data_IF_499973983193
#
_entry.id   IF_499973983193
#
_cell.length_a   1.000
_cell.length_b   1.000
_cell.length_c   1.000
_cell.angle_alpha   90.00
_cell.angle_beta   90.00
_cell.angle_gamma   90.00
#
_symmetry.space_group_name_H-M   'P 1'
#
loop_
_entity.id
_entity.type
_entity.pdbx_description
1 polymer ?
#
# COMPACT_ATOMS: atom_id res chain seq x y z
N UNK A 1 -41.38 -48.68 -13.19
CA UNK A 1 -40.06 -49.11 -12.49
C UNK A 1 -40.41 -47.25 -12.07
N UNK A 2 -40.23 -47.01 -10.84
CA UNK A 2 -40.26 -45.73 -10.25
C UNK A 2 -39.38 -44.73 -10.55
N UNK A 3 -38.89 -43.41 -10.88
CA UNK A 3 -37.88 -42.78 -11.04
C UNK A 3 -37.37 -42.71 -9.61
N UNK A 4 -37.93 -42.68 -8.66
CA UNK A 4 -37.34 -42.55 -6.85
C UNK A 4 -36.62 -43.82 -6.78
N UNK A 5 -37.00 -45.16 -7.43
CA UNK A 5 -36.56 -45.87 -7.12
C UNK A 5 -34.87 -46.09 -8.09
N UNK A 6 -34.95 -45.34 -9.11
CA UNK A 6 -33.20 -45.19 -9.69
C UNK A 6 -32.44 -44.46 -9.37
N UNK A 7 -33.11 -43.27 -8.81
CA UNK A 7 -32.58 -42.73 -7.83
C UNK A 7 -31.46 -42.66 -6.14
N UNK A 8 -32.18 -43.45 -5.99
CA UNK A 8 -31.92 -44.60 -4.86
C UNK A 8 -30.92 -45.61 -5.11
N UNK A 9 -30.94 -46.60 -6.04
CA UNK A 9 -29.54 -46.98 -6.35
C UNK A 9 -28.53 -46.54 -6.96
N UNK A 10 -28.61 -45.12 -7.92
CA UNK A 10 -27.76 -44.19 -7.91
C UNK A 10 -26.61 -43.89 -6.98
N UNK A 11 -27.73 -43.66 -5.51
CA UNK A 11 -27.01 -43.32 -4.49
C UNK A 11 -26.46 -44.21 -3.65
N UNK A 12 -27.08 -45.16 -3.64
CA UNK A 12 -26.49 -46.13 -3.39
C UNK A 12 -24.99 -46.85 -3.83
N UNK A 13 -24.83 -46.70 -4.98
CA UNK A 13 -23.88 -46.59 -5.40
C UNK A 13 -22.40 -45.81 -5.48
N UNK A 14 -23.46 -44.71 -5.18
CA UNK A 14 -22.05 -44.18 -5.05
C UNK A 14 -21.25 -43.77 -3.47
N UNK A 15 -22.50 -44.07 -2.54
CA UNK A 15 -22.12 -44.22 -1.22
C UNK A 15 -21.25 -45.49 -1.26
N UNK A 16 -21.36 -46.50 -2.20
CA UNK A 16 -20.41 -47.42 -2.03
C UNK A 16 -19.11 -47.57 -2.55
N UNK A 17 -19.52 -46.90 -3.75
CA UNK A 17 -17.51 -46.54 -4.26
C UNK A 17 -16.77 -45.68 -3.22
N UNK A 18 -17.47 -45.11 -2.39
CA UNK A 18 -16.92 -43.94 -1.47
C UNK A 18 -16.23 -44.73 -0.54
N UNK A 19 -17.15 -45.55 0.07
CA UNK A 19 -16.63 -46.40 1.47
C UNK A 19 -15.66 -47.44 0.60
N UNK A 20 -15.48 -47.89 -0.29
CA UNK A 20 -14.00 -48.87 -0.91
C UNK A 20 -13.14 -47.92 -1.15
N UNK A 21 -13.33 -46.54 -1.61
CA UNK A 21 -11.98 -45.50 -1.75
C UNK A 21 -11.45 -45.21 -0.24
N UNK A 22 -12.51 -45.41 0.61
CA UNK A 22 -12.02 -45.01 2.01
C UNK A 22 -11.37 -46.04 2.89
N UNK A 23 -11.57 -47.06 2.20
CA UNK A 23 -11.21 -48.75 2.68
C UNK A 23 -9.57 -48.46 2.12
N UNK A 24 -9.47 -48.41 0.87
CA UNK A 24 -8.33 -48.15 -0.14
C UNK A 24 -7.16 -47.29 0.99
N UNK A 25 -7.79 -46.11 1.19
CA UNK A 25 -6.53 -45.11 1.86
C UNK A 25 -6.80 -45.58 3.24
N UNK A 26 -6.94 -47.01 4.00
CA UNK A 26 -6.67 -46.98 5.46
C UNK A 26 -6.19 -48.46 5.09
N UNK A 27 -6.28 -49.18 3.75
CA UNK A 27 -5.34 -50.59 3.69
C UNK A 27 -5.41 -51.07 2.60
N UNK A 28 -4.99 -52.90 2.74
CA UNK A 28 -5.21 -53.05 0.83
C UNK A 28 -6.89 -53.70 0.63
N UNK A 29 -7.52 -53.65 -0.55
CA UNK A 29 -8.28 -54.51 -0.76
C UNK A 29 -8.54 -55.50 -1.07
N UNK A 30 -9.41 -56.18 -1.09
CA UNK A 30 -9.30 -57.73 -1.41
C UNK A 30 -9.79 -57.56 -3.22
N UNK A 31 -9.28 -58.49 -3.81
CA UNK A 31 -8.79 -59.07 -5.35
C UNK A 31 -10.21 -58.47 -5.77
N UNK A 32 -11.56 -58.28 -5.23
CA UNK A 32 -13.51 -58.63 -5.13
C UNK A 32 -13.56 -57.39 -5.56
N UNK A 33 -13.18 -56.74 -4.38
CA UNK A 33 -13.14 -55.13 -4.23
C UNK A 33 -12.32 -54.40 -5.17
N UNK A 34 -11.31 -54.72 -5.70
CA UNK A 34 -10.31 -53.87 -7.01
C UNK A 34 -11.55 -53.72 -7.89
N UNK A 35 -11.88 -55.09 -8.30
CA UNK A 35 -12.63 -55.59 -9.54
C UNK A 35 -13.95 -54.63 -9.67
N UNK A 36 -14.65 -54.20 -8.52
CA UNK A 36 -16.02 -53.47 -8.15
C UNK A 36 -15.10 -52.31 -8.30
N UNK A 37 -14.11 -52.12 -7.69
CA UNK A 37 -13.80 -50.57 -7.85
C UNK A 37 -13.24 -50.06 -9.28
N UNK A 38 -12.64 -50.80 -10.30
CA UNK A 38 -12.37 -50.67 -11.91
C UNK A 38 -13.62 -50.88 -12.57
N UNK A 39 -14.38 -51.40 -12.28
CA UNK A 39 -15.97 -52.03 -13.07
C UNK A 39 -16.70 -50.59 -12.75
N UNK A 40 -16.49 -49.60 -11.79
CA UNK A 40 -17.08 -48.42 -11.35
C UNK A 40 -16.15 -47.34 -12.06
N UNK A 41 -14.99 -47.22 -11.92
CA UNK A 41 -14.84 -46.55 -12.50
C UNK A 41 -14.69 -46.51 -14.14
N UNK A 42 -14.70 -47.71 -14.37
CA UNK A 42 -14.77 -47.99 -16.23
C UNK A 42 -16.20 -47.27 -16.46
N UNK A 43 -17.29 -47.79 -15.61
CA UNK A 43 -18.57 -47.06 -15.65
C UNK A 43 -18.84 -45.85 -15.54
N UNK A 44 -18.42 -44.80 -15.25
CA UNK A 44 -18.02 -43.73 -15.66
C UNK A 44 -17.06 -42.97 -16.33
N UNK A 45 -17.56 -43.95 -17.91
CA UNK A 45 -16.90 -43.42 -19.05
C UNK A 45 -16.20 -42.12 -19.21
N UNK A 46 -15.45 -41.79 -19.05
CA UNK A 46 -14.56 -39.98 -19.60
C UNK A 46 -15.79 -39.35 -20.47
N UNK A 47 -16.42 -38.18 -21.00
CA UNK A 47 -16.99 -38.42 -22.52
C UNK A 47 -16.17 -38.63 -23.79
N UNK A 48 -16.42 -39.22 -24.45
CA UNK A 48 -15.47 -39.78 -25.76
C UNK A 48 -15.00 -38.47 -26.54
N UNK A 49 -13.91 -38.48 -26.79
CA UNK A 49 -12.76 -37.13 -27.01
C UNK A 49 -12.03 -36.29 -26.31
N UNK A 50 -11.78 -37.01 -24.81
CA UNK A 50 -11.08 -36.50 -24.34
C UNK A 50 -9.97 -36.61 -23.97
N UNK A 51 -8.61 -35.90 -25.32
CA UNK A 51 -7.25 -35.52 -25.41
C UNK A 51 -6.87 -35.45 -24.04
N UNK A 52 -5.87 -36.89 -23.41
CA UNK A 52 -4.95 -36.42 -22.42
C UNK A 52 -4.08 -34.74 -22.22
N UNK A 53 -4.52 -34.16 -20.35
CA UNK A 53 -4.19 -33.47 -20.43
C UNK A 53 -4.97 -31.93 -21.03
N UNK A 54 -6.31 -32.04 -21.17
CA UNK A 54 -6.89 -30.96 -21.60
C UNK A 54 -7.63 -31.18 -20.49
N UNK A 55 -8.68 -29.89 -20.44
CA UNK A 55 -9.83 -29.14 -19.38
C UNK A 55 -10.97 -28.65 -20.09
N UNK A 56 -11.63 -28.13 -19.43
CA UNK A 56 -12.92 -27.59 -19.91
C UNK A 56 -12.66 -26.27 -19.07
N UNK A 57 -13.86 -24.97 -19.56
CA UNK A 57 -13.66 -23.55 -19.44
C UNK A 57 -14.33 -24.13 -17.97
N UNK A 58 -14.84 -24.43 -17.03
CA UNK A 58 -15.02 -24.48 -15.77
C UNK A 58 -13.67 -24.73 -15.21
N UNK A 59 -13.34 -26.08 -15.49
CA UNK A 59 -12.15 -26.29 -14.79
C UNK A 59 -10.91 -25.38 -14.58
N UNK A 60 -10.73 -24.87 -15.85
CA UNK A 60 -9.54 -23.82 -16.15
C UNK A 60 -10.14 -22.80 -15.15
N UNK A 61 -11.46 -21.77 -14.84
CA UNK A 61 -11.81 -20.94 -14.12
C UNK A 61 -11.36 -21.50 -12.71
N UNK A 62 -11.49 -22.62 -12.53
CA UNK A 62 -10.69 -22.79 -11.26
C UNK A 62 -9.28 -23.12 -10.49
N UNK A 63 -8.63 -23.38 -11.67
CA UNK A 63 -7.23 -23.51 -11.90
C UNK A 63 -6.61 -22.11 -11.86
N UNK A 64 -6.92 -21.26 -12.90
CA UNK A 64 -6.53 -20.23 -12.36
C UNK A 64 -7.05 -19.11 -11.86
N UNK A 65 -7.95 -19.12 -11.19
CA UNK A 65 -8.95 -18.54 -10.23
C UNK A 65 -9.76 -16.93 -10.97
N UNK A 66 -9.59 -17.68 -11.81
CA UNK A 66 -10.92 -15.92 -12.88
C UNK A 66 -11.85 -17.08 -13.25
N UNK A 67 -12.78 -15.29 -13.51
CA UNK A 67 -14.05 -15.48 -13.96
C UNK A 67 -14.00 -15.88 -15.61
N UNK A 68 -15.27 -16.60 -16.25
CA UNK A 68 -15.41 -16.83 -17.37
C UNK A 68 -14.92 -16.39 -18.22
N UNK A 69 -16.05 -15.23 -17.99
CA UNK A 69 -15.42 -13.30 -19.03
C UNK A 69 -14.18 -12.79 -18.95
N UNK A 70 -13.10 -13.51 -17.82
CA UNK A 70 -11.64 -13.20 -18.08
C UNK A 70 -10.98 -14.01 -19.13
N UNK A 71 -11.23 -15.00 -18.73
CA UNK A 71 -10.85 -16.38 -19.64
C UNK A 71 -10.82 -16.42 -20.96
N UNK A 72 -12.20 -15.55 -21.52
CA UNK A 72 -12.65 -15.40 -22.97
C UNK A 72 -12.08 -14.31 -23.30
N UNK A 73 -11.69 -13.28 -22.40
CA UNK A 73 -10.48 -12.06 -22.95
C UNK A 73 -9.19 -12.54 -23.19
N UNK A 74 -8.64 -13.59 -22.40
CA UNK A 74 -7.44 -14.15 -22.30
C UNK A 74 -7.29 -14.68 -23.34
N UNK A 75 -8.45 -15.55 -24.47
CA UNK A 75 -8.57 -16.23 -25.42
C UNK A 75 -8.23 -14.93 -26.78
N UNK A 76 -9.84 -13.74 -26.69
CA UNK A 76 -9.07 -12.72 -27.52
C UNK A 76 -7.42 -12.40 -27.40
N UNK A 77 -7.00 -12.20 -26.37
CA UNK A 77 -5.62 -12.09 -26.31
C UNK A 77 -4.67 -12.85 -26.69
N UNK A 78 -5.07 -13.85 -27.36
CA UNK A 78 -4.04 -15.12 -27.98
C UNK A 78 -3.84 -15.92 -26.98
N UNK A 79 -4.23 -16.69 -25.56
CA UNK A 79 -4.09 -17.59 -25.14
C UNK A 79 -4.51 -19.03 -26.12
N UNK A 80 -3.73 -19.67 -25.69
CA UNK A 80 -3.92 -21.14 -26.55
C UNK A 80 -5.55 -21.94 -26.29
N UNK A 81 -5.84 -22.24 -27.52
CA UNK A 81 -7.11 -22.81 -27.11
C UNK A 81 -7.30 -23.86 -28.32
N UNK A 82 -8.06 -24.78 -28.06
CA UNK A 82 -8.83 -25.81 -29.38
C UNK A 82 -9.73 -25.16 -29.00
N UNK A 83 -10.46 -25.32 -30.42
CA UNK A 83 -11.05 -25.08 -30.92
C UNK A 83 -12.32 -26.30 -31.77
N UNK A 84 -13.56 -26.57 -31.55
CA UNK A 84 -14.07 -27.36 -32.12
C UNK A 84 -13.88 -27.02 -34.14
N UNK A 85 -14.78 -28.27 -34.84
CA UNK A 85 -15.14 -27.98 -35.78
C UNK A 85 -15.97 -26.98 -36.25
N UNK A 86 -17.09 -26.59 -35.70
CA UNK A 86 -17.55 -25.04 -35.29
C UNK A 86 -17.18 -23.91 -35.25
N UNK A 87 -16.14 -24.23 -34.58
CA UNK A 87 -15.58 -22.39 -34.27
C UNK A 87 -15.39 -22.33 -32.83
N UNK A 88 -16.72 -23.01 -32.17
CA UNK A 88 -16.67 -22.95 -30.31
C UNK A 88 -15.03 -23.39 -29.71
N UNK A 89 -14.86 -22.40 -28.39
CA UNK A 89 -14.22 -22.71 -27.78
C UNK A 89 -13.99 -24.29 -26.95
N UNK A 90 -13.30 -25.74 -26.99
CA UNK A 90 -13.67 -26.81 -27.05
C UNK A 90 -13.10 -27.34 -26.00
N UNK A 91 -11.81 -26.88 -25.75
CA UNK A 91 -10.99 -27.45 -24.74
C UNK A 91 -9.58 -26.66 -24.35
N UNK A 92 -9.09 -26.51 -23.20
CA UNK A 92 -7.97 -26.13 -23.00
C UNK A 92 -6.67 -27.20 -22.64
N UNK A 93 -5.44 -26.95 -22.82
CA UNK A 93 -4.54 -27.92 -22.43
C UNK A 93 -3.57 -26.84 -21.70
N UNK A 94 -3.38 -27.19 -19.91
CA UNK A 94 -3.18 -26.98 -19.35
C UNK A 94 -1.72 -26.42 -18.98
N UNK A 95 -0.81 -27.18 -19.34
CA UNK A 95 0.71 -26.59 -19.12
C UNK A 95 0.71 -25.22 -20.17
N UNK A 96 0.27 -25.40 -21.68
CA UNK A 96 0.23 -24.18 -22.44
C UNK A 96 -0.09 -23.03 -22.24
N UNK A 97 -1.66 -22.91 -21.65
CA UNK A 97 -2.40 -22.17 -20.47
C UNK A 97 -1.38 -21.45 -19.60
N UNK A 98 -0.84 -22.01 -18.84
CA UNK A 98 -0.35 -21.87 -17.28
C UNK A 98 1.17 -21.13 -18.28
N UNK A 99 2.13 -21.84 -18.90
CA UNK A 99 2.94 -20.94 -19.45
C UNK A 99 2.90 -19.56 -20.21
N UNK A 100 1.54 -19.51 -21.14
CA UNK A 100 1.39 -18.49 -21.45
C UNK A 100 0.51 -17.38 -20.54
N UNK A 101 0.17 -17.82 -19.40
CA UNK A 101 -0.57 -16.87 -18.19
C UNK A 101 0.83 -16.77 -17.40
N UNK A 102 1.50 -16.99 -17.32
CA UNK A 102 2.78 -16.32 -16.19
C UNK A 102 3.61 -15.52 -16.98
N UNK A 103 3.96 -16.34 -18.45
CA UNK A 103 4.55 -15.19 -19.16
C UNK A 103 4.05 -13.67 -18.87
N UNK A 104 2.69 -13.82 -19.52
CA UNK A 104 1.82 -12.34 -19.51
C UNK A 104 1.84 -11.93 -17.71
N UNK A 105 1.86 -12.74 -16.73
CA UNK A 105 1.75 -11.82 -15.29
C UNK A 105 3.61 -11.46 -15.31
N UNK A 106 4.03 -11.82 -15.33
CA UNK A 106 5.67 -11.86 -15.34
C UNK A 106 5.88 -10.17 -15.92
N UNK A 107 4.83 -9.66 -16.78
CA UNK A 107 5.21 -8.59 -17.14
C UNK A 107 3.70 -7.86 -16.71
N UNK A 108 3.15 -8.22 -16.16
CA UNK A 108 1.96 -7.34 -15.30
C UNK A 108 2.19 -7.00 -14.01
N UNK A 109 3.22 -7.34 -12.96
CA UNK A 109 3.75 -7.61 -11.79
C UNK A 109 4.67 -6.09 -12.16
N UNK A 110 5.25 -5.87 -12.84
CA UNK A 110 5.65 -4.36 -13.15
C UNK A 110 4.79 -3.14 -12.55
N UNK A 111 3.57 -3.28 -12.69
CA UNK A 111 2.87 -2.19 -12.56
C UNK A 111 2.85 -1.44 -11.10
N UNK A 112 2.95 -2.46 -10.43
CA UNK A 112 2.73 -2.57 -8.59
C UNK A 112 4.08 -1.38 -7.99
N UNK A 113 5.10 -2.45 -8.93
CA UNK A 113 6.83 -2.30 -8.32
C UNK A 113 6.90 -0.37 -8.93
N UNK A 114 6.98 -0.19 -10.15
CA UNK A 114 6.58 1.19 -11.10
C UNK A 114 6.13 2.06 -10.14
N UNK A 115 5.47 1.73 -9.42
CA UNK A 115 4.14 2.78 -8.98
C UNK A 115 4.74 3.22 -7.77
N UNK A 116 5.34 2.28 -6.90
CA UNK A 116 6.10 2.37 -5.56
C UNK A 116 7.63 3.62 -6.10
N UNK A 117 8.00 3.02 -6.96
CA UNK A 117 9.59 3.43 -7.48
C UNK A 117 9.36 4.89 -8.22
N UNK A 118 7.87 5.34 -8.60
CA UNK A 118 7.41 6.61 -8.82
C UNK A 118 7.75 7.25 -7.58
N UNK A 119 6.60 6.81 -6.58
CA UNK A 119 6.69 7.85 -5.49
C UNK A 119 7.74 7.96 -4.34
N UNK A 120 8.48 6.33 -4.59
CA UNK A 120 10.02 6.67 -3.92
C UNK A 120 10.65 7.63 -4.51
N UNK A 121 11.20 8.16 -5.73
CA UNK A 121 11.38 9.25 -6.37
C UNK A 121 10.75 10.66 -6.27
N UNK A 122 9.56 10.81 -6.07
CA UNK A 122 9.08 11.50 -5.40
C UNK A 122 9.11 12.51 -4.53
N UNK A 123 9.02 11.50 -3.61
CA UNK A 123 9.60 12.05 -2.12
C UNK A 123 11.21 12.03 -2.17
N UNK A 124 11.86 11.65 -2.79
CA UNK A 124 13.25 11.74 -2.36
C UNK A 124 13.80 13.00 -3.03
N UNK A 125 12.91 13.11 -4.05
CA UNK A 125 12.99 14.58 -4.61
C UNK A 125 12.46 16.24 -3.63
N UNK A 126 11.65 15.92 -3.46
CA UNK A 126 10.80 16.63 -2.13
C UNK A 126 12.23 16.97 -1.08
N UNK A 127 12.72 15.83 -0.52
CA UNK A 127 13.38 15.50 0.48
C UNK A 127 14.58 16.59 -0.11
N UNK A 128 15.18 16.26 -1.18
CA UNK A 128 16.38 17.03 -1.72
C UNK A 128 15.72 18.74 -1.77
N UNK A 129 14.92 18.72 -2.25
CA UNK A 129 14.21 19.98 -2.49
C UNK A 129 14.15 21.15 -0.85
N UNK A 130 13.87 19.95 0.24
CA UNK A 130 13.79 20.57 1.75
C UNK A 130 14.92 20.93 1.95
N UNK A 131 15.99 19.74 1.32
CA UNK A 131 17.43 20.12 2.14
C UNK A 131 17.94 21.46 1.34
N UNK A 132 17.44 22.04 0.63
CA UNK A 132 18.50 22.41 -0.38
C UNK A 132 18.04 24.09 0.20
N UNK A 133 16.65 23.92 0.26
CA UNK A 133 15.89 25.62 0.80
C UNK A 133 16.59 25.63 2.05
N UNK A 134 16.85 24.64 3.10
CA UNK A 134 17.37 24.60 4.61
C UNK A 134 19.21 25.13 4.36
N UNK A 135 19.84 24.54 3.44
CA UNK A 135 21.30 25.21 3.18
C UNK A 135 21.10 26.17 2.27
N UNK A 136 20.16 27.15 1.37
CA UNK A 136 20.08 28.31 1.32
C UNK A 136 19.05 29.23 2.53
N UNK A 137 18.88 28.67 3.15
CA UNK A 137 18.42 29.71 4.61
C UNK A 137 16.69 30.01 4.59
N UNK A 138 16.19 29.21 3.58
CA UNK A 138 14.69 29.88 3.36
C UNK A 138 14.03 29.08 4.46
N UNK A 139 14.28 28.04 4.81
CA UNK A 139 13.58 27.10 5.66
C UNK A 139 14.30 27.04 6.76
N UNK A 140 13.77 26.85 7.96
CA UNK A 140 14.58 26.47 9.88
C UNK A 140 13.55 24.83 9.99
N UNK A 141 14.18 23.98 10.34
CA UNK A 141 13.60 23.41 11.40
C UNK A 141 12.65 23.52 12.21
N UNK A 142 11.59 23.51 12.53
CA UNK A 142 10.95 23.85 13.81
C UNK A 142 10.95 23.69 15.00
N UNK A 143 11.51 22.84 15.38
CA UNK A 143 12.27 23.14 16.89
C UNK A 143 13.41 24.30 17.14
N UNK A 144 14.08 24.71 16.22
CA UNK A 144 15.21 25.93 16.15
C UNK A 144 14.05 27.07 16.30
N UNK A 145 12.82 26.97 15.48
CA UNK A 145 12.21 28.41 15.47
C UNK A 145 11.16 28.13 16.99
N UNK A 146 10.99 27.21 17.74
CA UNK A 146 10.34 27.60 18.59
C UNK A 146 11.36 27.76 19.83
N UNK A 147 12.64 27.18 19.67
CA UNK A 147 13.91 27.81 20.49
C UNK A 147 14.01 29.17 20.10
N UNK A 148 14.21 29.35 19.33
CA UNK A 148 14.17 31.12 18.90
C UNK A 148 12.93 31.76 19.49
N UNK A 149 11.67 31.70 19.35
CA UNK A 149 10.64 32.30 19.67
C UNK A 149 11.04 32.09 21.65
N UNK A 150 11.28 31.40 21.81
CA UNK A 150 11.48 30.70 23.86
C UNK A 150 12.35 31.93 23.95
N UNK A 151 13.76 32.02 23.68
CA UNK A 151 14.64 32.64 23.36
C UNK A 151 14.40 34.33 23.47
N UNK A 152 13.55 34.90 22.37
CA UNK A 152 13.18 35.82 22.49
C UNK A 152 12.09 36.74 23.57
N UNK A 153 11.19 35.65 23.89
CA UNK A 153 9.97 35.82 24.96
C UNK A 153 11.05 36.06 26.46
N UNK A 154 12.24 35.16 26.69
CA UNK A 154 13.01 35.39 27.69
C UNK A 154 13.36 36.09 27.70
N UNK A 155 14.18 36.58 26.64
CA UNK A 155 14.97 38.30 26.49
C UNK A 155 14.08 39.23 27.07
N UNK A 156 12.43 39.21 26.17
CA UNK A 156 11.26 40.24 27.07
C UNK A 156 11.33 40.23 28.43
N UNK A 157 11.16 39.19 28.78
CA UNK A 157 11.15 38.96 30.40
C UNK A 157 11.74 39.36 31.41
N UNK A 158 13.13 38.82 30.70
CA UNK A 158 14.35 39.33 31.60
C UNK A 158 14.39 41.07 31.51
N UNK A 159 13.98 41.70 30.72
CA UNK A 159 14.12 43.31 29.80
C UNK A 159 13.15 43.69 30.84
N UNK A 160 12.01 43.41 31.09
CA UNK A 160 11.28 44.00 32.20
C UNK A 160 11.63 43.85 33.21
N UNK A 161 11.66 42.63 33.79
CA UNK A 161 12.39 42.53 35.27
C UNK A 161 13.09 43.33 35.58
N UNK A 162 14.16 43.76 34.58
CA UNK A 162 15.45 44.30 34.93
C UNK A 162 14.85 45.84 35.32
N UNK A 163 13.60 46.30 34.52
CA UNK A 163 13.65 47.58 34.03
C UNK A 163 13.07 48.48 35.46
N UNK A 164 12.70 47.97 36.48
CA UNK A 164 12.36 48.58 37.78
C UNK A 164 13.50 49.23 38.41
N UNK A 165 14.65 48.11 38.56
CA UNK A 165 15.82 48.17 39.30
C UNK A 165 16.74 49.05 38.49
N UNK A 166 16.71 49.52 37.24
CA UNK A 166 17.22 50.41 36.84
C UNK A 166 17.18 51.72 36.29
N UNK A 167 15.73 51.84 36.23
CA UNK A 167 14.81 53.33 36.17
C UNK A 167 14.30 54.24 37.57
N UNK A 168 14.32 53.13 38.66
CA UNK A 168 14.07 53.70 39.81
C UNK A 168 15.20 55.03 40.26
N UNK A 169 16.21 54.70 40.39
CA UNK A 169 17.17 55.81 40.74
C UNK A 169 17.17 56.71 39.83
N UNK A 170 16.46 56.54 38.41
CA UNK A 170 16.28 57.79 37.13
C UNK A 170 15.19 58.63 37.97
N UNK A 171 14.54 58.58 38.08
CA UNK A 171 13.20 58.35 38.59
C UNK A 171 12.91 59.33 39.83
N UNK A 172 13.96 59.66 40.61
CA UNK A 172 13.86 60.34 42.50
C UNK A 172 14.37 61.36 41.52
N UNK A 173 12.86 62.20 42.29
CA UNK A 173 12.77 63.99 42.37
C UNK A 173 12.73 64.14 41.05
N UNK A 174 12.05 63.37 40.07
CA UNK A 174 11.29 63.80 38.60
C UNK A 174 9.76 64.43 38.71
N UNK A 175 9.65 64.92 37.64
CA UNK A 175 8.56 65.20 37.41
C UNK A 175 7.32 64.37 36.98
N UNK A 176 6.19 64.50 37.16
CA UNK A 176 5.21 63.12 36.90
C UNK A 176 5.18 62.94 34.99
N UNK A 177 5.21 63.74 34.83
CA UNK A 177 5.57 63.97 32.90
C UNK A 177 6.60 63.25 32.93
N UNK A 178 7.53 63.45 33.25
CA UNK A 178 8.68 63.37 32.74
C UNK A 178 8.98 61.49 33.11
N UNK A 179 8.50 61.38 34.06
CA UNK A 179 8.27 60.03 34.65
C UNK A 179 7.97 59.23 33.67
N UNK A 180 6.25 59.48 33.25
CA UNK A 180 5.83 59.11 32.10
C UNK A 180 6.83 58.98 30.96
N UNK A 181 7.15 59.90 30.50
CA UNK A 181 8.26 59.79 29.39
C UNK A 181 9.17 58.78 29.24
N UNK A 182 10.08 59.11 30.65
CA UNK A 182 11.15 57.83 30.60
C UNK A 182 10.78 56.62 30.68
N UNK A 183 9.65 56.08 31.34
CA UNK A 183 8.99 55.07 31.56
C UNK A 183 8.81 54.50 30.20
N UNK A 184 7.84 55.34 29.33
CA UNK A 184 7.62 55.04 27.98
C UNK A 184 8.78 54.66 26.75
N UNK A 185 10.02 55.51 27.49
CA UNK A 185 11.43 55.40 26.20
C UNK A 185 11.75 54.30 26.78
N UNK A 186 11.67 53.51 27.78
CA UNK A 186 12.79 52.50 27.64
C UNK A 186 11.73 51.49 28.07
N UNK A 187 10.83 51.12 28.57
CA UNK A 187 9.70 50.19 27.37
C UNK A 187 9.35 49.86 25.68
N UNK A 188 9.51 51.03 25.50
CA UNK A 188 9.87 50.91 23.91
C UNK A 188 11.09 50.29 23.36
N UNK A 189 12.20 50.83 24.04
CA UNK A 189 13.50 50.31 23.84
C UNK A 189 13.25 48.81 23.63
N UNK A 190 12.88 48.21 25.01
CA UNK A 190 12.64 46.71 25.05
C UNK A 190 12.05 46.04 23.75
N UNK A 191 10.91 46.72 23.19
CA UNK A 191 9.89 46.79 22.49
C UNK A 191 11.00 46.35 20.68
N UNK A 192 11.94 47.50 20.76
CA UNK A 192 12.54 47.41 19.63
C UNK A 192 13.61 46.72 19.38
N UNK A 193 13.97 46.43 20.60
CA UNK A 193 15.28 45.69 20.31
C UNK A 193 14.69 44.38 20.38
N UNK A 194 13.35 44.00 20.54
CA UNK A 194 13.13 42.40 19.47
C UNK A 194 12.65 42.80 18.59
N UNK A 195 11.85 43.90 17.77
CA UNK A 195 11.80 44.16 16.84
C UNK A 195 12.86 44.07 15.63
N UNK A 196 13.99 44.29 16.30
CA UNK A 196 14.55 43.89 15.23
C UNK A 196 15.75 45.04 14.53
N UNK A 197 15.23 46.44 14.77
CA UNK A 197 15.30 47.49 14.20
C UNK A 197 16.75 48.21 14.75
N UNK A 198 17.39 47.94 15.47
CA UNK A 198 18.65 48.11 16.26
C UNK A 198 19.83 47.10 15.88
N UNK A 199 19.31 45.50 15.29
CA UNK A 199 20.65 45.25 14.33
C UNK A 199 20.97 45.56 12.90
N UNK A 200 20.00 46.53 12.45
CA UNK A 200 20.23 46.84 10.84
C UNK A 200 21.42 48.05 11.26
N UNK A 201 21.53 48.85 12.27
CA UNK A 201 22.37 50.01 12.09
C UNK A 201 24.11 49.36 12.39
N UNK A 202 24.05 48.12 13.33
CA UNK A 202 25.39 47.63 13.59
C UNK A 202 25.91 46.71 12.37
N UNK A 203 24.76 46.07 11.62
CA UNK A 203 25.38 45.63 10.26
C UNK A 203 26.12 46.32 9.11
N UNK A 204 26.18 47.67 9.14
CA UNK A 204 26.70 48.55 8.44
C UNK A 204 27.58 49.56 9.05
N UNK A 205 28.41 49.01 9.72
CA UNK A 205 29.51 49.73 10.22
C UNK A 205 31.04 48.53 10.79
N UNK A 206 30.59 47.04 10.33
CA UNK A 206 31.65 46.53 9.74
C UNK A 206 32.70 46.47 9.01
N UNK A 207 32.67 46.92 7.64
CA UNK A 207 32.74 47.01 7.12
C UNK A 207 33.17 48.61 6.49
N UNK A 208 34.34 49.03 6.68
CA UNK A 208 35.08 50.38 7.08
C UNK A 208 36.08 50.61 7.05
#
# INVERSE_FOLDING_TARGET
MDEKNRNLVEIAKKKRYIALVEKLGRGSLSSKELKELEEFEKSEQRPAGVIDGTVDLPTLCVYLEKSPRMIRRYVQQGMPVFRDAVGEIARFKVGDVFKWFYKKQGSEEDNGKDYWDKEYRKNRAKLSEIELKQKEGEVIPFEDHVSIVKNQIRGIKAGFLRLPKHIAPKLYQQDPKVICEMLDQEIRYIIEQFAGKQNANKAGKGNS
#
